data_IF_278961982629
#
_entry.id   IF_278961982629
#
_cell.length_a   1.000
_cell.length_b   1.000
_cell.length_c   1.000
_cell.angle_alpha   90.00
_cell.angle_beta   90.00
_cell.angle_gamma   90.00
#
_symmetry.space_group_name_H-M   'P 1'
#
loop_
_entity.id
_entity.type
_entity.pdbx_description
1 polymer ?
#
# COMPACT_ATOMS: atom_id res chain seq x y z
N UNK A 1 4.37 -3.93 -16.80
CA UNK A 1 3.69 -4.22 -15.53
C UNK A 1 5.13 -4.68 -14.93
N UNK A 2 5.30 -4.01 -13.16
CA UNK A 2 5.84 -4.54 -12.50
C UNK A 2 4.88 -5.34 -11.08
N UNK A 3 5.52 -6.39 -10.43
CA UNK A 3 4.73 -6.68 -9.19
C UNK A 3 6.29 -6.72 -8.21
N UNK A 4 5.49 -6.19 -7.03
CA UNK A 4 5.99 -6.02 -5.53
C UNK A 4 5.30 -6.27 -4.36
N UNK A 5 5.50 -6.68 -3.31
CA UNK A 5 4.71 -6.95 -1.97
C UNK A 5 5.38 -6.16 -1.00
N UNK A 6 4.47 -5.22 -0.23
CA UNK A 6 4.34 -4.45 0.60
C UNK A 6 3.73 -4.77 2.00
N UNK A 7 3.98 -4.81 3.18
CA UNK A 7 3.70 -5.02 4.61
C UNK A 7 3.77 -3.78 5.38
N UNK A 8 2.25 -3.45 5.73
CA UNK A 8 2.13 -2.45 6.58
C UNK A 8 3.29 -2.73 8.22
N UNK A 9 3.69 -1.57 8.82
CA UNK A 9 5.13 -2.18 9.92
C UNK A 9 3.74 -2.19 11.08
N UNK A 10 2.64 -1.28 10.95
CA UNK A 10 2.11 -1.11 12.25
C UNK A 10 1.27 -2.00 12.24
N UNK A 11 0.12 -2.47 11.56
CA UNK A 11 -0.90 -3.27 11.25
C UNK A 11 -0.33 -4.57 10.89
N UNK A 12 0.69 -5.39 10.18
CA UNK A 12 1.04 -5.69 9.43
C UNK A 12 0.42 -6.53 8.21
N UNK A 13 -0.85 -5.80 7.54
CA UNK A 13 -1.24 -6.06 6.53
C UNK A 13 -0.73 -5.78 4.86
N UNK A 14 -0.67 -6.82 4.17
CA UNK A 14 0.24 -7.08 3.15
C UNK A 14 -0.94 -6.65 1.69
N UNK A 15 0.26 -6.25 1.07
CA UNK A 15 -0.86 -5.42 -0.12
C UNK A 15 0.42 -6.18 -1.43
N UNK A 16 -0.61 -6.63 -2.41
CA UNK A 16 0.30 -6.38 -3.59
C UNK A 16 0.17 -5.45 -4.54
N UNK A 17 1.61 -5.12 -4.75
CA UNK A 17 1.78 -3.48 -5.22
C UNK A 17 1.85 -3.96 -7.22
N UNK A 18 1.18 -3.00 -7.89
CA UNK A 18 1.24 -3.30 -9.53
C UNK A 18 1.54 -1.96 -9.76
N UNK A 19 2.80 -2.02 -10.41
CA UNK A 19 3.18 -0.15 -11.08
C UNK A 19 2.95 -0.71 -13.09
N UNK A 20 2.24 0.10 -13.61
CA UNK A 20 1.93 0.27 -14.63
C UNK A 20 2.59 1.10 -15.60
N UNK A 21 4.04 0.38 -15.83
CA UNK A 21 4.97 1.51 -16.03
C UNK A 21 4.08 2.26 -17.77
N UNK A 22 3.58 1.62 -18.59
CA UNK A 22 2.68 2.18 -19.66
C UNK A 22 1.63 3.35 -19.59
N UNK A 23 1.59 3.34 -18.34
CA UNK A 23 0.15 4.70 -17.91
C UNK A 23 1.14 5.49 -16.22
N UNK A 24 0.63 6.91 -17.16
CA UNK A 24 1.11 7.90 -16.18
C UNK A 24 0.23 7.93 -14.63
N UNK A 25 1.50 8.17 -13.55
CA UNK A 25 0.39 7.81 -12.40
C UNK A 25 0.39 9.47 -11.75
N UNK A 26 -0.48 9.16 -10.28
CA UNK A 26 -1.07 10.43 -9.59
C UNK A 26 -0.17 10.70 -8.72
N UNK A 27 0.60 12.33 -8.59
CA UNK A 27 1.62 12.29 -6.98
C UNK A 27 0.83 12.01 -6.09
N UNK A 28 0.93 11.68 -4.87
CA UNK A 28 0.41 11.51 -3.54
C UNK A 28 1.17 10.57 -2.60
N UNK A 29 0.17 9.93 -1.44
CA UNK A 29 0.35 9.30 -0.72
C UNK A 29 -0.43 8.12 -0.46
N UNK A 30 0.15 6.57 -0.50
CA UNK A 30 -0.82 5.46 0.05
C UNK A 30 -0.71 5.59 1.43
N UNK A 31 -2.14 5.34 2.27
CA UNK A 31 -2.19 5.01 3.46
C UNK A 31 -2.70 3.24 3.91
N UNK A 32 -2.36 3.10 4.32
CA UNK A 32 -2.71 1.36 4.68
C UNK A 32 -4.45 1.38 5.04
N UNK A 33 -5.15 0.89 4.36
CA UNK A 33 -6.25 0.74 4.59
C UNK A 33 -6.41 0.86 5.85
N UNK A 34 -6.00 -0.34 6.68
CA UNK A 34 -6.76 -1.35 7.93
C UNK A 34 -6.38 -0.33 9.10
N UNK A 35 -5.59 1.11 9.22
CA UNK A 35 -4.65 1.72 10.73
C UNK A 35 -4.08 3.12 9.81
N UNK A 36 -4.25 3.42 8.84
CA UNK A 36 -3.79 4.91 8.18
C UNK A 36 -2.89 4.78 8.00
N UNK A 37 -1.63 4.32 8.50
CA UNK A 37 -0.54 4.89 8.09
C UNK A 37 -0.14 4.97 6.87
N UNK A 38 0.98 5.77 6.90
CA UNK A 38 1.49 6.31 5.71
C UNK A 38 2.53 5.02 5.40
N UNK A 39 2.27 3.78 4.10
CA UNK A 39 3.10 3.19 3.71
C UNK A 39 4.29 3.47 2.14
N UNK A 40 4.03 4.58 1.26
CA UNK A 40 4.87 4.78 0.31
C UNK A 40 4.08 6.44 -0.24
N UNK A 41 4.79 6.95 -0.69
CA UNK A 41 4.83 8.12 -1.16
C UNK A 41 4.78 8.21 -2.79
N UNK A 42 3.97 8.46 -3.62
CA UNK A 42 4.04 8.11 -5.01
C UNK A 42 4.39 8.91 -6.22
N UNK A 43 5.29 9.04 -6.94
CA UNK A 43 5.35 9.80 -7.45
C UNK A 43 4.49 9.50 -9.03
N UNK A 44 4.54 10.86 -9.70
CA UNK A 44 3.72 10.75 -10.92
C UNK A 44 3.96 9.79 -12.32
N UNK A 45 4.98 9.37 -12.13
CA UNK A 45 5.73 8.79 -13.05
C UNK A 45 5.15 7.72 -13.67
N UNK A 46 4.40 6.47 -13.24
CA UNK A 46 3.86 5.05 -13.16
C UNK A 46 2.83 5.45 -12.24
N UNK A 47 1.03 4.61 -13.12
CA UNK A 47 0.50 4.17 -12.46
C UNK A 47 0.45 3.04 -11.26
N UNK A 48 -0.05 3.60 -10.23
CA UNK A 48 0.60 2.08 -9.21
C UNK A 48 -0.88 1.48 -8.70
N UNK A 49 -0.85 0.57 -8.43
CA UNK A 49 -2.39 0.43 -8.08
C UNK A 49 -1.98 -1.03 -6.44
N UNK A 50 -2.56 -1.32 -5.31
CA UNK A 50 -2.27 -1.85 -4.58
C UNK A 50 -3.83 -3.07 -4.30
N UNK A 51 -3.43 -4.32 -4.18
CA UNK A 51 -4.22 -5.17 -3.51
C UNK A 51 -4.10 -5.58 -2.14
N UNK A 52 -5.15 -5.91 -1.43
CA UNK A 52 -4.86 -6.54 0.12
C UNK A 52 -4.50 -8.09 -0.21
N UNK A 53 -3.72 -8.41 0.18
CA UNK A 53 -3.53 -10.02 0.30
C UNK A 53 -3.46 -11.01 1.59
N UNK A 54 -2.96 -9.90 2.60
CA UNK A 54 -2.77 -9.90 3.91
C UNK A 54 -3.63 -9.34 4.79
N UNK A 55 -4.89 -9.97 5.91
CA UNK A 55 -5.41 -9.16 6.33
C UNK A 55 -4.62 -9.16 7.51
N UNK A 56 -4.98 -7.42 8.62
CA UNK A 56 -3.81 -6.89 9.40
C UNK A 56 -4.34 -7.75 10.96
N UNK A 57 -3.37 -8.00 11.51
CA UNK A 57 -3.54 -8.52 12.91
C UNK A 57 -4.08 -7.71 13.79
N UNK A 58 -5.29 -8.73 14.91
CA UNK A 58 -5.72 -7.19 15.73
C UNK A 58 -5.06 -6.70 16.55
N UNK A 59 -3.59 -7.27 17.14
CA UNK A 59 -3.23 -6.83 18.02
C UNK A 59 -2.97 -5.30 17.66
N UNK A 60 -2.40 -4.93 16.75
CA UNK A 60 -2.55 -3.13 16.27
C UNK A 60 -3.42 -2.10 16.42
N UNK A 61 -5.01 -2.87 16.36
CA UNK A 61 -5.98 -2.06 16.55
C UNK A 61 -6.67 -1.80 17.39
N UNK A 62 -6.19 -2.23 18.63
CA UNK A 62 -6.68 -2.49 19.88
C UNK A 62 -6.41 -1.02 20.91
N UNK A 63 -5.30 -0.57 20.00
CA UNK A 63 -4.64 0.94 21.22
C UNK A 63 -5.38 2.48 20.97
N UNK A 64 -6.45 2.40 20.09
CA UNK A 64 -7.46 3.86 19.83
C UNK A 64 -8.09 3.93 20.91
#
# INVERSE_FOLDING_TARGET
MKKSDLTCSECGAGFRRLELTSERGIQGNYHCPACGTLIEELGAAHLVLYRLTVQPSIKAIRNQ
#
